data_IF_780987097263
#
_entry.id   IF_780987097263
#
_cell.length_a   1.000
_cell.length_b   1.000
_cell.length_c   1.000
_cell.angle_alpha   90.00
_cell.angle_beta   90.00
_cell.angle_gamma   90.00
#
_symmetry.space_group_name_H-M   'P 1'
#
loop_
_entity.id
_entity.type
_entity.pdbx_description
1 polymer ?
#
# COMPACT_ATOMS: atom_id res chain seq x y z
N UNK A 1 -13.98 -24.65 9.92
CA UNK A 1 -13.91 -22.91 9.78
C UNK A 1 -12.83 -22.69 8.38
N UNK A 2 -13.52 -22.16 7.02
CA UNK A 2 -12.77 -21.59 6.27
C UNK A 2 -11.65 -21.32 6.58
N UNK A 3 -10.18 -21.96 6.04
CA UNK A 3 -9.10 -20.71 6.44
C UNK A 3 -9.23 -19.61 5.74
N UNK A 4 -9.00 -18.62 6.54
CA UNK A 4 -8.77 -17.06 5.91
C UNK A 4 -7.65 -16.92 4.50
N UNK A 5 -8.66 -15.66 3.45
CA UNK A 5 -6.74 -15.92 2.54
C UNK A 5 -6.08 -15.15 3.49
N UNK A 6 -4.20 -15.22 2.30
CA UNK A 6 -3.33 -14.44 3.24
C UNK A 6 -3.90 -13.05 3.25
N UNK A 7 -3.56 -12.26 4.52
CA UNK A 7 -4.20 -10.76 4.75
C UNK A 7 -3.89 -9.39 3.70
N UNK A 8 -2.67 -10.19 3.28
CA UNK A 8 -2.31 -9.10 2.03
C UNK A 8 -2.97 -9.45 0.77
N UNK A 9 -3.74 -10.36 0.17
CA UNK A 9 -4.66 -10.73 -0.77
C UNK A 9 -5.86 -9.92 -0.50
N UNK A 10 -6.57 -9.95 0.57
CA UNK A 10 -7.59 -9.06 0.82
C UNK A 10 -7.77 -7.06 1.29
N UNK A 11 -6.28 -7.09 1.40
CA UNK A 11 -6.00 -5.52 1.32
C UNK A 11 -5.76 -5.46 -0.21
N UNK A 12 -4.97 -6.04 -1.23
CA UNK A 12 -5.17 -5.84 -2.76
C UNK A 12 -6.40 -5.84 -3.03
N UNK A 13 -7.23 -6.70 -3.02
CA UNK A 13 -8.91 -7.15 -3.11
C UNK A 13 -9.57 -5.67 -2.89
N UNK A 14 -9.59 -5.24 -2.07
CA UNK A 14 -9.91 -3.81 -1.13
C UNK A 14 -9.52 -2.64 -2.23
N UNK A 15 -8.41 -2.75 -2.43
CA UNK A 15 -7.97 -1.72 -2.99
C UNK A 15 -8.67 -2.05 -4.43
N UNK A 16 -8.38 -2.88 -5.31
CA UNK A 16 -8.99 -3.08 -6.58
C UNK A 16 -10.74 -3.13 -6.34
N UNK A 17 -11.42 -3.25 -5.71
CA UNK A 17 -12.70 -2.98 -5.71
C UNK A 17 -12.63 -1.28 -4.99
N UNK A 18 -12.35 -0.99 -4.25
CA UNK A 18 -12.39 0.73 -4.18
C UNK A 18 -11.81 1.51 -5.78
N UNK A 19 -11.05 1.09 -6.24
CA UNK A 19 -10.84 1.44 -7.76
C UNK A 19 -11.51 0.90 -9.51
N UNK A 20 -12.22 0.20 -8.88
CA UNK A 20 -13.56 -0.51 -9.82
C UNK A 20 -14.21 0.32 -10.64
N UNK A 21 -15.21 0.52 -11.60
CA UNK A 21 -16.02 1.72 -11.90
C UNK A 21 -17.47 2.28 -11.01
N UNK A 22 -17.80 1.22 -10.34
CA UNK A 22 -18.56 1.45 -9.05
C UNK A 22 -17.85 1.25 -7.87
N UNK A 23 -16.38 2.09 -7.60
CA UNK A 23 -16.22 2.08 -6.55
C UNK A 23 -16.13 3.43 -5.76
N UNK A 24 -15.28 3.73 -4.81
CA UNK A 24 -14.82 5.00 -4.48
C UNK A 24 -14.82 6.04 -5.57
N UNK A 25 -15.97 7.19 -5.57
CA UNK A 25 -14.85 8.38 -6.22
C UNK A 25 -13.53 8.60 -6.29
N UNK A 26 -13.39 9.39 -4.92
CA UNK A 26 -12.40 9.54 -4.44
C UNK A 26 -10.83 8.84 -4.90
N UNK A 27 -10.83 7.35 -4.36
CA UNK A 27 -10.14 6.90 -5.00
C UNK A 27 -9.89 6.32 -6.05
N UNK A 28 -10.51 6.06 -7.46
CA UNK A 28 -10.84 6.71 -8.54
C UNK A 28 -10.05 7.70 -9.60
N UNK A 29 -10.07 8.86 -8.38
CA UNK A 29 -9.35 10.38 -9.38
C UNK A 29 -8.21 10.20 -8.87
N UNK A 30 -7.75 9.81 -8.18
CA UNK A 30 -6.07 9.33 -7.61
C UNK A 30 -5.06 8.95 -8.78
N UNK A 31 -4.12 9.34 -8.89
CA UNK A 31 -3.19 9.22 -9.98
C UNK A 31 -1.76 8.86 -8.58
N UNK A 32 -0.83 8.68 -9.62
CA UNK A 32 1.15 8.39 -8.95
C UNK A 32 1.06 10.24 -8.32
N UNK A 33 0.55 11.14 -9.05
CA UNK A 33 1.08 12.26 -8.90
C UNK A 33 0.02 12.79 -7.60
N UNK A 34 -1.02 12.71 -7.60
CA UNK A 34 -1.79 13.19 -6.24
C UNK A 34 -1.60 12.54 -5.17
N UNK A 35 -1.30 11.23 -5.02
CA UNK A 35 -0.73 10.37 -3.83
C UNK A 35 0.46 10.56 -3.63
N UNK A 36 1.67 11.76 -4.14
CA UNK A 36 2.91 11.86 -3.39
C UNK A 36 2.94 12.68 -2.43
N UNK A 37 1.80 12.87 -2.10
CA UNK A 37 1.95 13.73 -0.84
C UNK A 37 1.95 12.68 0.30
N UNK A 38 0.75 12.36 0.33
CA UNK A 38 0.33 11.14 1.30
C UNK A 38 1.08 10.34 1.86
N UNK A 39 2.37 9.87 0.48
CA UNK A 39 2.78 9.05 1.15
C UNK A 39 4.10 9.65 2.11
N UNK A 40 4.53 10.74 1.40
CA UNK A 40 5.36 12.26 2.90
C UNK A 40 4.87 11.91 3.66
N UNK A 41 3.41 12.57 4.09
CA UNK A 41 2.72 12.81 5.15
C UNK A 41 2.86 11.45 6.19
N UNK A 42 2.39 9.89 6.08
CA UNK A 42 2.24 8.91 6.57
C UNK A 42 4.12 8.78 6.92
N UNK A 43 5.08 8.88 6.09
CA UNK A 43 6.36 8.51 6.74
C UNK A 43 6.48 10.00 7.77
N UNK A 44 6.14 10.81 7.96
CA UNK A 44 6.53 10.99 9.23
C UNK A 44 5.39 10.93 10.31
N UNK A 45 4.32 10.72 9.68
CA UNK A 45 3.66 10.01 10.84
C UNK A 45 3.91 8.68 11.59
N UNK A 46 4.60 7.99 11.05
CA UNK A 46 5.39 6.65 11.07
C UNK A 46 6.93 7.31 11.92
N UNK A 47 7.35 8.37 11.25
CA UNK A 47 8.61 8.54 12.42
C UNK A 47 8.21 9.11 14.07
N UNK A 48 7.17 9.77 13.50
CA UNK A 48 6.63 10.11 15.29
C UNK A 48 6.00 9.38 15.63
N UNK A 49 5.41 8.27 15.85
CA UNK A 49 5.00 6.99 16.42
C UNK A 49 6.33 6.12 16.80
N UNK A 50 7.60 6.35 15.96
CA UNK A 50 9.03 5.57 16.31
C UNK A 50 9.10 6.31 17.84
N UNK A 51 9.43 7.68 17.43
CA UNK A 51 10.16 8.42 18.54
C UNK A 51 9.05 8.64 19.68
N UNK A 52 7.59 8.35 19.77
CA UNK A 52 6.86 7.99 20.90
C UNK A 52 7.27 6.76 21.26
N UNK A 53 7.54 6.05 20.73
CA UNK A 53 7.48 4.69 21.50
C UNK A 53 6.24 3.82 21.57
N UNK A 54 5.53 4.04 20.62
CA UNK A 54 3.69 3.93 20.50
C UNK A 54 4.07 2.68 19.93
N UNK A 55 3.76 1.53 20.10
CA UNK A 55 3.75 0.39 19.16
C UNK A 55 2.10 0.42 18.62
N UNK A 56 1.19 1.02 19.44
CA UNK A 56 -0.36 0.86 17.97
C UNK A 56 -0.18 1.95 17.25
N UNK A 57 0.86 3.05 17.49
CA UNK A 57 -0.12 4.03 16.28
C UNK A 57 1.11 3.73 15.70
N UNK A 58 2.44 2.88 15.78
CA UNK A 58 3.30 2.33 15.02
C UNK A 58 2.64 1.32 13.92
N UNK A 59 1.76 0.50 14.63
CA UNK A 59 1.43 -0.60 14.21
C UNK A 59 0.47 0.01 12.65
N UNK A 60 -0.63 1.05 13.47
CA UNK A 60 -1.29 2.36 12.18
C UNK A 60 -0.44 2.90 11.00
N UNK A 61 -0.07 3.43 11.90
CA UNK A 61 1.25 4.06 10.28
C UNK A 61 1.96 3.71 9.63
N UNK A 62 2.46 1.83 10.12
CA UNK A 62 2.68 1.08 9.07
C UNK A 62 1.93 0.25 7.80
N UNK A 63 0.43 0.34 8.63
CA UNK A 63 -0.60 -0.32 7.95
C UNK A 63 -0.91 1.31 6.50
N UNK A 64 -1.05 2.38 6.77
CA UNK A 64 -1.12 3.74 6.30
C UNK A 64 -0.06 3.17 4.75
N UNK A 65 1.19 3.76 5.27
CA UNK A 65 1.78 3.49 4.72
C UNK A 65 2.11 2.35 3.62
N UNK A 66 1.88 0.73 4.29
CA UNK A 66 1.74 0.39 3.26
C UNK A 66 0.59 0.12 2.38
N UNK A 67 -0.62 0.90 2.78
CA UNK A 67 -1.64 1.36 1.82
C UNK A 67 -1.25 2.18 0.71
N UNK A 68 -0.35 2.84 0.86
CA UNK A 68 0.08 3.88 -0.38
C UNK A 68 0.84 3.00 -1.16
N UNK A 69 1.89 1.76 -0.46
CA UNK A 69 2.38 0.84 -1.53
C UNK A 69 1.59 0.22 -2.25
N UNK A 70 0.54 -0.32 -1.95
CA UNK A 70 -0.50 -1.12 -2.78
C UNK A 70 -1.36 -0.33 -3.43
N UNK A 71 -2.02 1.14 -3.53
CA UNK A 71 -2.12 2.01 -4.24
C UNK A 71 -1.38 2.26 -5.53
N UNK A 72 -0.41 2.87 -5.09
CA UNK A 72 0.86 2.87 -6.27
C UNK A 72 0.94 1.69 -7.17
N UNK A 73 0.77 0.10 -6.66
CA UNK A 73 0.73 -0.95 -7.31
C UNK A 73 -0.54 -0.95 -8.16
N UNK A 74 -1.76 -0.85 -7.60
CA UNK A 74 -2.62 -1.02 -7.85
C UNK A 74 -3.08 0.04 -9.70
N UNK A 75 -2.35 1.50 -9.38
CA UNK A 75 -2.33 1.87 -10.47
C UNK A 75 -1.03 1.64 -11.63
N UNK A 76 0.03 1.05 -11.17
CA UNK A 76 1.03 0.84 -12.36
C UNK A 76 0.26 -0.54 -12.92
N UNK A 77 -0.86 -1.58 -12.01
CA UNK A 77 -0.96 -2.88 -12.75
C UNK A 77 -2.61 -2.05 -13.58
N UNK A 78 -3.27 -1.13 -13.38
CA UNK A 78 -3.97 -0.58 -14.31
C UNK A 78 -3.83 -0.26 -16.02
N UNK A 79 -1.94 0.32 -15.51
CA UNK A 79 -1.24 0.79 -16.66
C UNK A 79 -0.29 -0.24 -17.54
N UNK A 80 -0.57 -1.30 -16.93
CA UNK A 80 0.38 -2.66 -17.36
C UNK A 80 1.95 -2.65 -17.11
N UNK A 81 1.98 -2.01 -16.41
CA UNK A 81 3.41 -1.25 -15.83
C UNK A 81 4.10 -1.88 -14.92
N UNK A 82 3.63 -2.54 -13.75
CA UNK A 82 4.11 -3.41 -13.18
C UNK A 82 2.98 -3.58 -12.19
N UNK A 83 3.31 -4.78 -10.88
CA UNK A 83 2.05 -5.03 -9.71
C UNK A 83 2.87 -4.92 -8.68
N UNK A 84 1.76 -5.46 -7.55
CA UNK A 84 2.31 -5.58 -6.19
C UNK A 84 3.82 -6.88 -6.24
N UNK A 85 3.20 -8.30 -6.84
CA UNK A 85 4.22 -9.24 -6.64
C UNK A 85 5.41 -8.85 -7.05
N UNK A 86 5.74 -8.04 -8.48
CA UNK A 86 6.53 -7.50 -8.95
C UNK A 86 7.69 -6.39 -8.25
N UNK A 87 6.78 -5.48 -7.65
CA UNK A 87 7.50 -4.76 -6.13
C UNK A 87 8.34 -5.80 -5.28
N UNK A 88 7.18 -6.16 -4.60
CA UNK A 88 7.89 -7.24 -3.93
C UNK A 88 9.06 -8.32 -3.77
N UNK A 89 9.15 -9.25 -5.05
CA UNK A 89 10.07 -9.86 -5.79
C UNK A 89 11.48 -8.94 -5.95
N UNK A 90 11.65 -7.93 -6.55
CA UNK A 90 12.56 -6.85 -6.98
C UNK A 90 12.78 -6.48 -5.37
N UNK A 91 12.23 -6.52 -4.67
CA UNK A 91 13.47 -5.88 -3.15
C UNK A 91 13.60 -7.38 -2.35
N UNK A 92 12.71 -8.44 -2.58
CA UNK A 92 13.52 -9.46 -2.28
C UNK A 92 14.51 -9.45 -2.87
N UNK A 93 14.76 -10.33 -4.16
CA UNK A 93 16.07 -10.43 -4.82
C UNK A 93 17.19 -9.32 -4.52
N UNK A 94 17.22 -8.38 -4.61
CA UNK A 94 18.06 -7.04 -4.21
C UNK A 94 18.46 -7.51 -2.56
N UNK A 95 17.53 -7.68 -1.56
CA UNK A 95 18.19 -7.91 -0.33
C UNK A 95 18.94 -9.73 -0.06
N UNK A 96 18.21 -10.69 -1.14
CA UNK A 96 19.01 -11.99 -0.86
C UNK A 96 20.50 -11.62 -1.56
N UNK A 97 20.89 -11.00 -2.85
CA UNK A 97 21.93 -10.68 -3.47
C UNK A 97 22.97 -9.94 -2.24
N UNK A 98 22.48 -8.98 -2.04
CA UNK A 98 23.50 -8.66 -0.80
C UNK A 98 24.20 -9.16 0.35
#
# INVERSE_FOLDING_TARGET
>A
MKKRSPAINDLLAVMARLRSPTGCPWDREQDHLTLRYHAVEEVYELIDAIEAGDDHELMEELGDLLLQVVFHCQLGGERGAFDFEQVARNITDKLVRR
#
